data_IF_177635609886
#
_entry.id   IF_177635609886
#
_cell.length_a   1.000
_cell.length_b   1.000
_cell.length_c   1.000
_cell.angle_alpha   90.00
_cell.angle_beta   90.00
_cell.angle_gamma   90.00
#
_symmetry.space_group_name_H-M   'P 1'
#
loop_
_entity.id
_entity.type
_entity.pdbx_description
1 polymer ?
#
# COMPACT_ATOMS: atom_id res chain seq x y z
N UNK A 1 11.64 -16.19 -1.70
CA UNK A 1 12.74 -15.46 -1.06
C UNK A 1 12.19 -15.26 0.55
N UNK A 2 12.90 -15.06 1.49
CA UNK A 2 12.95 -14.51 2.88
C UNK A 2 12.62 -13.34 3.10
N UNK A 3 11.50 -13.21 4.00
CA UNK A 3 11.45 -11.68 4.50
C UNK A 3 12.52 -11.41 5.90
N UNK A 4 13.40 -10.17 5.45
CA UNK A 4 14.29 -10.23 6.37
C UNK A 4 14.24 -8.85 7.72
N UNK A 5 14.28 -9.40 9.02
CA UNK A 5 13.77 -8.54 9.58
C UNK A 5 14.68 -7.93 10.64
N UNK A 6 14.65 -6.89 11.28
CA UNK A 6 15.80 -6.24 12.23
C UNK A 6 14.65 -5.86 13.34
N UNK A 7 15.07 -5.70 14.54
CA UNK A 7 15.04 -4.87 16.00
C UNK A 7 15.30 -3.48 15.55
N UNK A 8 14.15 -2.68 16.47
CA UNK A 8 14.39 -1.55 16.24
C UNK A 8 13.82 -0.73 17.63
N UNK A 9 14.30 0.06 18.27
CA UNK A 9 13.32 0.86 19.41
C UNK A 9 12.82 1.87 18.95
N UNK A 10 11.42 2.43 19.51
CA UNK A 10 10.78 3.78 19.46
C UNK A 10 9.80 3.46 20.69
N UNK A 11 9.59 4.79 20.93
CA UNK A 11 8.45 4.93 22.29
C UNK A 11 7.17 4.63 21.70
N UNK A 12 6.84 4.01 22.84
CA UNK A 12 5.34 3.04 23.26
C UNK A 12 4.23 4.48 22.47
N UNK A 13 4.39 5.68 23.17
CA UNK A 13 3.29 6.74 22.53
C UNK A 13 4.38 7.77 21.88
N UNK A 14 4.91 7.13 20.13
CA UNK A 14 5.43 8.76 20.06
C UNK A 14 5.35 9.78 20.52
N UNK A 15 4.64 10.61 19.91
CA UNK A 15 4.48 12.11 20.46
C UNK A 15 4.35 12.33 22.16
N UNK A 16 4.67 11.34 22.85
CA UNK A 16 4.81 11.48 24.52
C UNK A 16 6.56 11.26 24.95
N UNK A 17 6.96 12.17 24.83
CA UNK A 17 8.61 12.22 25.52
C UNK A 17 8.96 11.14 26.45
N UNK A 18 7.86 10.94 27.57
CA UNK A 18 7.99 10.09 28.62
C UNK A 18 7.59 8.86 28.84
N UNK A 19 7.41 8.43 27.15
CA UNK A 19 6.76 7.08 27.14
C UNK A 19 7.93 6.13 27.07
N UNK A 20 7.88 4.49 27.33
CA UNK A 20 8.95 4.07 27.44
C UNK A 20 9.34 3.01 26.10
N UNK A 21 10.93 3.35 26.05
CA UNK A 21 11.20 2.56 24.42
C UNK A 21 11.39 1.30 24.87
N UNK A 22 10.45 0.69 23.23
CA UNK A 22 9.97 -0.61 23.64
C UNK A 22 11.18 -1.06 22.02
N UNK A 23 10.86 -2.08 22.01
CA UNK A 23 11.51 -3.32 20.96
C UNK A 23 10.54 -3.60 20.28
N UNK A 24 10.26 -3.41 18.59
CA UNK A 24 9.52 -3.77 17.54
C UNK A 24 10.45 -4.83 16.33
N UNK A 25 9.87 -5.03 15.29
CA UNK A 25 10.29 -5.69 14.34
C UNK A 25 9.89 -4.68 12.77
N UNK A 26 10.59 -5.06 12.66
CA UNK A 26 10.05 -4.60 10.73
C UNK A 26 11.46 -5.16 9.93
N UNK A 27 10.64 -5.24 8.65
CA UNK A 27 11.20 -5.43 7.63
C UNK A 27 12.78 -4.58 7.35
N UNK A 28 13.93 -5.23 7.20
CA UNK A 28 14.92 -4.53 7.07
C UNK A 28 15.05 -3.98 5.76
N UNK A 29 15.28 -2.36 6.35
CA UNK A 29 15.54 -1.47 5.11
C UNK A 29 16.80 -2.19 3.59
N UNK A 30 16.47 -1.50 2.75
CA UNK A 30 17.11 -2.53 1.48
C UNK A 30 16.88 -3.48 1.34
N UNK A 31 15.75 -4.48 1.81
CA UNK A 31 16.52 -5.89 1.85
C UNK A 31 15.75 -6.03 0.52
N UNK A 32 14.71 -5.48 0.51
CA UNK A 32 12.91 -6.09 -0.51
C UNK A 32 13.63 -5.82 -1.60
N UNK A 33 12.90 -5.87 -2.78
CA UNK A 33 12.58 -5.52 -4.47
C UNK A 33 11.70 -4.96 -4.55
N UNK A 34 11.70 -4.35 -6.00
CA UNK A 34 10.55 -3.76 -6.79
C UNK A 34 10.29 -4.99 -7.62
N UNK A 35 9.08 -5.38 -7.75
CA UNK A 35 8.31 -5.78 -9.34
C UNK A 35 7.50 -5.08 -9.77
N UNK A 36 8.39 -4.57 -10.61
CA UNK A 36 7.56 -3.67 -11.67
C UNK A 36 6.38 -4.86 -12.72
N UNK A 37 5.82 -3.45 -13.30
CA UNK A 37 5.00 -4.14 -14.47
C UNK A 37 5.27 -4.81 -15.19
N UNK A 38 6.08 -5.17 -15.88
CA UNK A 38 7.05 -5.59 -16.88
C UNK A 38 7.37 -7.31 -16.23
N UNK A 39 8.26 -7.08 -14.80
CA UNK A 39 8.33 -8.60 -14.15
C UNK A 39 6.83 -9.17 -13.91
N UNK A 40 6.02 -8.45 -13.99
CA UNK A 40 4.82 -9.15 -12.85
C UNK A 40 4.17 -9.61 -14.92
N UNK A 41 4.03 -8.85 -15.99
CA UNK A 41 3.51 -9.37 -17.11
C UNK A 41 4.00 -10.55 -17.34
N UNK A 42 5.76 -10.73 -17.59
CA UNK A 42 6.54 -11.86 -17.77
C UNK A 42 6.10 -13.17 -17.29
N UNK A 43 5.89 -13.12 -15.61
CA UNK A 43 5.87 -13.92 -14.69
C UNK A 43 3.94 -14.44 -15.12
N UNK A 44 3.04 -13.31 -15.36
CA UNK A 44 1.75 -14.13 -16.15
C UNK A 44 1.60 -14.51 -17.30
N UNK A 45 2.30 -14.07 -18.30
CA UNK A 45 2.50 -15.22 -19.45
C UNK A 45 2.94 -16.38 -19.30
N UNK A 46 3.26 -16.81 -18.49
CA UNK A 46 3.50 -18.30 -18.29
C UNK A 46 2.33 -18.63 -18.09
N UNK A 47 1.33 -18.40 -17.28
CA UNK A 47 0.20 -19.06 -16.91
C UNK A 47 -1.14 -18.50 -17.54
N UNK A 48 -1.03 -17.99 -18.57
CA UNK A 48 -2.08 -17.83 -19.46
C UNK A 48 -1.62 -17.68 -20.94
N UNK A 49 -2.79 -17.56 -21.92
CA UNK A 49 -2.64 -17.55 -23.20
C UNK A 49 -1.98 -16.40 -24.01
N UNK A 50 -2.35 -14.99 -23.17
CA UNK A 50 -1.33 -14.05 -23.47
C UNK A 50 -0.04 -13.86 -23.61
N UNK A 51 0.47 -12.53 -24.58
CA UNK A 51 1.65 -12.36 -24.67
C UNK A 51 2.29 -11.57 -23.37
N UNK A 52 3.75 -10.95 -22.87
CA UNK A 52 3.80 -10.33 -22.16
C UNK A 52 2.92 -8.60 -22.34
N UNK A 53 3.30 -8.50 -23.50
CA UNK A 53 3.08 -7.10 -24.00
C UNK A 53 1.63 -7.17 -24.00
N UNK A 54 0.62 -7.84 -24.62
CA UNK A 54 -0.98 -8.05 -23.98
C UNK A 54 -1.19 -7.94 -22.80
N UNK A 55 -0.17 -8.61 -21.38
CA UNK A 55 -0.98 -8.68 -20.28
C UNK A 55 -0.52 -7.32 -20.00
N UNK A 56 0.96 -6.43 -20.05
CA UNK A 56 1.21 -5.07 -20.06
C UNK A 56 -0.12 -4.16 -20.46
N UNK A 57 -0.88 -4.52 -21.48
CA UNK A 57 -1.89 -3.00 -22.10
C UNK A 57 -2.58 -3.22 -21.22
N UNK A 58 -2.98 -4.99 -20.92
CA UNK A 58 -4.56 -4.97 -20.05
C UNK A 58 -3.84 -3.84 -18.74
N UNK A 59 -3.39 -3.82 -18.16
CA UNK A 59 -3.11 -3.88 -16.67
C UNK A 59 -3.02 -2.26 -16.82
N UNK A 60 -2.11 -1.84 -17.90
CA UNK A 60 -2.29 -0.28 -17.71
C UNK A 60 -3.35 0.55 -18.44
N UNK A 61 -4.57 -0.41 -19.45
CA UNK A 61 -6.13 -0.01 -19.34
C UNK A 61 -6.55 -0.08 -18.04
N UNK A 62 -6.58 -0.84 -17.05
CA UNK A 62 -7.36 -0.99 -16.12
C UNK A 62 -6.86 -0.16 -15.30
N UNK A 63 -5.37 0.27 -14.73
CA UNK A 63 -5.12 1.63 -14.50
C UNK A 63 -5.67 2.59 -14.76
N UNK A 64 -5.73 3.18 -15.89
CA UNK A 64 -6.72 4.42 -16.84
C UNK A 64 -7.96 4.33 -16.34
N UNK A 65 -8.95 2.92 -16.23
CA UNK A 65 -10.16 2.76 -15.71
C UNK A 65 -10.42 3.21 -14.37
N UNK A 66 -9.42 3.18 -13.66
CA UNK A 66 -9.72 3.03 -12.21
C UNK A 66 -9.65 4.75 -12.09
N UNK A 67 -9.15 5.33 -13.14
CA UNK A 67 -8.50 6.41 -12.24
C UNK A 67 -9.94 7.34 -13.25
N UNK A 68 -10.28 7.09 -14.17
CA UNK A 68 -11.24 7.56 -14.74
C UNK A 68 -12.58 7.58 -13.85
N UNK A 69 -12.97 6.35 -13.23
CA UNK A 69 -13.86 6.02 -12.47
C UNK A 69 -13.78 6.74 -11.18
N UNK A 70 -12.50 6.80 -10.71
CA UNK A 70 -12.42 7.31 -9.30
C UNK A 70 -12.84 8.67 -9.26
N UNK A 71 -12.33 9.23 -10.45
CA UNK A 71 -12.51 11.32 -11.15
C UNK A 71 -13.78 11.23 -11.22
N UNK A 72 -15.18 10.32 -11.76
CA UNK A 72 -16.26 10.51 -11.26
C UNK A 72 -16.86 10.38 -10.05
N UNK A 73 -16.45 10.03 -9.62
CA UNK A 73 -17.18 9.95 -7.80
C UNK A 73 -17.56 8.12 -7.55
N UNK A 74 -17.16 7.60 -8.08
CA UNK A 74 -17.56 6.01 -7.92
C UNK A 74 -16.43 5.16 -7.50
N UNK A 75 -16.74 4.46 -6.55
CA UNK A 75 -15.55 3.36 -5.72
C UNK A 75 -15.49 2.57 -7.26
N UNK A 76 -14.00 1.58 -7.23
CA UNK A 76 -13.66 0.62 -7.79
C UNK A 76 -13.05 -0.61 -7.02
N UNK A 77 -14.19 -1.67 -7.23
CA UNK A 77 -13.91 -3.03 -6.56
C UNK A 77 -13.13 -4.00 -7.62
N UNK A 78 -12.25 -4.58 -7.32
CA UNK A 78 -11.83 -5.63 -8.19
C UNK A 78 -11.96 -7.15 -6.93
N UNK A 79 -12.25 -7.71 -7.56
CA UNK A 79 -12.81 -9.03 -6.40
C UNK A 79 -11.56 -9.40 -6.25
N UNK A 80 -10.81 -10.25 -4.97
CA UNK A 80 -10.09 -11.14 -4.54
C UNK A 80 -8.87 -10.25 -4.41
N UNK A 81 -9.00 -8.28 -5.04
CA UNK A 81 -7.85 -7.76 -4.73
C UNK A 81 -8.57 -6.79 -3.92
N UNK A 82 -9.18 -5.83 -4.21
CA UNK A 82 -9.66 -4.72 -2.97
C UNK A 82 -10.33 -3.41 -3.69
N UNK A 83 -10.51 -2.64 -3.13
CA UNK A 83 -11.87 -1.47 -3.90
C UNK A 83 -10.51 -0.37 -3.56
N UNK A 84 -10.39 0.79 -4.24
CA UNK A 84 -9.89 1.75 -4.85
C UNK A 84 -10.82 2.70 -4.22
N UNK A 85 -10.73 3.74 -3.44
CA UNK A 85 -12.14 4.93 -3.15
C UNK A 85 -10.97 6.47 -3.33
N UNK A 86 -11.91 7.19 -3.17
CA UNK A 86 -11.22 8.40 -3.16
C UNK A 86 -11.79 9.15 -2.02
N UNK A 87 -10.59 10.12 -1.00
CA UNK A 87 -10.58 11.04 0.22
C UNK A 87 -10.29 12.27 -0.15
N UNK A 88 -10.98 13.16 0.70
CA UNK A 88 -10.62 14.34 0.71
C UNK A 88 -9.65 15.20 1.72
N UNK A 89 -8.89 15.72 1.63
CA UNK A 89 -7.74 16.47 3.31
C UNK A 89 -9.00 18.00 2.81
N UNK A 90 -9.38 18.53 4.21
CA UNK A 90 -9.46 20.21 3.91
C UNK A 90 -9.62 20.10 5.28
N UNK A 91 -8.98 21.63 5.98
CA UNK A 91 -9.08 22.49 7.17
C UNK A 91 -10.57 22.26 7.46
N UNK A 92 -10.49 22.23 9.16
CA UNK A 92 -11.87 22.34 9.77
C UNK A 92 -12.36 24.01 9.92
N UNK A 93 -13.59 24.02 9.07
CA UNK A 93 -13.78 25.41 9.49
C UNK A 93 -15.49 25.93 10.33
N UNK A 94 -15.57 27.03 10.99
CA UNK A 94 -15.87 27.55 12.05
C UNK A 94 -17.73 27.32 11.63
N UNK A 95 -17.55 27.93 10.73
CA UNK A 95 -18.92 28.07 9.98
C UNK A 95 -19.38 27.14 8.58
N UNK A 96 -20.52 26.84 8.69
CA UNK A 96 -20.85 25.83 7.70
C UNK A 96 -20.90 26.69 6.12
N UNK A 97 -21.44 27.20 5.90
CA UNK A 97 -21.09 28.26 4.64
C UNK A 97 -19.96 28.80 4.06
N UNK A 98 -18.86 28.90 5.04
CA UNK A 98 -17.58 28.99 4.81
C UNK A 98 -16.62 27.74 4.63
N UNK A 99 -17.32 26.38 4.70
CA UNK A 99 -16.89 24.89 4.01
C UNK A 99 -17.21 24.23 3.21
N UNK A 100 -16.21 24.93 2.18
CA UNK A 100 -16.28 24.95 0.41
C UNK A 100 -15.76 23.92 -0.07
N UNK A 101 -16.29 24.01 -1.75
CA UNK A 101 -15.39 22.42 -2.63
C UNK A 101 -13.71 23.49 -2.37
N UNK A 102 -13.89 24.36 -2.42
CA UNK A 102 -12.23 25.35 -2.71
C UNK A 102 -11.42 25.08 -1.10
N UNK A 103 -11.91 24.48 0.10
CA UNK A 103 -11.36 24.39 0.91
C UNK A 103 -10.44 23.08 0.58
N UNK A 104 -11.05 22.38 0.09
CA UNK A 104 -10.10 20.94 -0.34
C UNK A 104 -8.70 21.15 -0.48
N UNK A 105 -8.06 20.72 0.10
CA UNK A 105 -6.53 21.15 0.29
C UNK A 105 -5.52 19.87 -0.57
N UNK A 106 -6.64 18.57 -0.23
CA UNK A 106 -5.54 17.26 -1.33
C UNK A 106 -6.91 16.18 -1.30
N UNK A 107 -6.83 15.57 -2.63
CA UNK A 107 -7.14 14.70 -3.28
C UNK A 107 -6.58 13.45 -2.57
N UNK A 108 -7.00 11.97 -2.12
CA UNK A 108 -6.16 11.22 -2.17
C UNK A 108 -6.85 10.09 -2.59
N UNK A 109 -6.20 8.67 -3.67
CA UNK A 109 -6.45 7.81 -3.60
C UNK A 109 -6.19 6.66 -2.63
N UNK A 110 -7.36 6.13 -2.00
CA UNK A 110 -7.05 5.01 -0.78
C UNK A 110 -7.90 3.65 -1.45
N UNK A 111 -6.94 2.30 -0.99
CA UNK A 111 -7.21 1.30 -0.86
C UNK A 111 -7.53 0.41 -0.08
N UNK A 112 -8.41 -0.26 -0.13
CA UNK A 112 -9.00 -1.25 1.18
C UNK A 112 -8.64 -2.71 0.33
N UNK A 113 -7.62 -3.38 0.88
CA UNK A 113 -7.37 -4.98 0.37
C UNK A 113 -9.10 -5.56 1.10
N UNK A 114 -9.35 -6.64 -0.38
CA UNK A 114 -10.38 -7.43 -0.53
C UNK A 114 -9.52 -8.32 1.06
N UNK A 115 -10.85 -8.97 2.00
CA UNK A 115 -10.38 -10.04 3.57
C UNK A 115 -9.71 -11.21 2.46
N UNK A 116 -10.13 -11.46 1.05
CA UNK A 116 -9.35 -12.89 0.61
C UNK A 116 -7.67 -12.16 0.35
N UNK A 117 -7.82 -11.25 0.36
CA UNK A 117 -6.00 -10.67 0.03
C UNK A 117 -5.25 -10.24 1.27
N UNK A 118 -4.88 -11.51 1.44
CA UNK A 118 -3.93 -11.26 2.74
C UNK A 118 -2.39 -12.71 2.79
N UNK A 119 -2.15 -12.25 3.94
CA UNK A 119 -1.17 -12.79 4.04
C UNK A 119 -1.66 -13.16 5.47
N UNK A 120 -0.84 -14.79 5.37
CA UNK A 120 -1.20 -15.94 6.08
C UNK A 120 0.07 -15.65 7.29
N UNK A 121 -0.15 -15.86 8.80
CA UNK A 121 1.17 -16.11 9.62
C UNK A 121 1.86 -17.45 9.31
N UNK A 122 2.76 -17.70 8.71
CA UNK A 122 3.81 -19.11 8.30
C UNK A 122 3.53 -19.32 6.59
N UNK A 123 2.77 -18.24 6.18
CA UNK A 123 2.58 -18.50 4.36
C UNK A 123 3.81 -17.17 4.04
N UNK A 124 4.99 -16.69 4.51
CA UNK A 124 5.89 -15.66 4.48
C UNK A 124 7.11 -16.68 5.18
N UNK A 125 8.06 -16.24 4.99
CA UNK A 125 9.23 -17.07 5.49
C UNK A 125 10.01 -16.31 5.78
N UNK A 126 10.33 -15.44 6.81
CA UNK A 126 10.86 -14.73 7.85
C UNK A 126 12.19 -14.93 8.31
N UNK A 127 13.00 -14.12 8.41
CA UNK A 127 14.24 -14.29 9.04
C UNK A 127 15.15 -13.43 9.46
N UNK A 128 14.89 -13.72 10.98
CA UNK A 128 15.47 -12.50 11.02
C UNK A 128 16.98 -11.89 11.54
N UNK A 129 17.59 -11.08 11.03
CA UNK A 129 19.12 -10.73 11.34
C UNK A 129 19.45 -9.91 12.88
N UNK A 130 20.31 -10.58 13.40
CA UNK A 130 20.76 -10.14 14.24
C UNK A 130 20.90 -8.38 13.94
N UNK A 131 20.50 -7.87 14.69
CA UNK A 131 21.44 -6.11 14.93
C UNK A 131 23.14 -5.74 14.70
N UNK A 132 23.18 -4.35 14.18
CA UNK A 132 24.74 -4.34 14.54
C UNK A 132 25.22 -4.46 16.31
N UNK A 133 26.37 -4.83 16.79
CA UNK A 133 26.91 -5.25 17.92
C UNK A 133 26.46 -4.12 18.60
N UNK A 134 26.43 -3.04 18.62
CA UNK A 134 25.99 -1.88 19.50
C UNK A 134 24.29 -1.78 19.44
N UNK A 135 23.15 -2.51 18.97
CA UNK A 135 21.99 -2.62 19.23
C UNK A 135 21.83 -3.45 20.37
#
# INVERSE_FOLDING_TARGET
>A
MDVIVERFQRRKIVSNPASPMLYYLRQKPKTCGTVDIDVLAASIQKNCAMTKGDVKHVIEALVEEIQGNLANGDKVKLNQLGTFHMTFRCPGMEASDKCTVRNISKVNIRFIPDKELKLVNGSTCLLYTSPSPRD
#
